data_IF_306594367956
#
_entry.id   IF_306594367956
#
_cell.length_a   1.000
_cell.length_b   1.000
_cell.length_c   1.000
_cell.angle_alpha   90.00
_cell.angle_beta   90.00
_cell.angle_gamma   90.00
#
_symmetry.space_group_name_H-M   'P 1'
#
loop_
_entity.id
_entity.type
_entity.pdbx_description
1 polymer ?
#
# COMPACT_ATOMS: atom_id res chain seq x y z
N UNK A 1 5.75 12.46 -20.48
CA UNK A 1 7.40 13.02 -20.20
C UNK A 1 7.47 14.06 -20.03
N UNK A 2 7.22 14.52 -18.62
CA UNK A 2 7.40 15.97 -17.69
C UNK A 2 8.50 16.84 -17.63
N UNK A 3 8.19 18.07 -18.16
CA UNK A 3 9.90 19.09 -17.85
C UNK A 3 9.42 20.19 -17.39
N UNK A 4 10.11 20.70 -16.55
CA UNK A 4 10.00 21.77 -15.82
C UNK A 4 9.81 22.72 -16.69
N UNK A 5 9.34 24.06 -16.80
CA UNK A 5 9.26 25.14 -17.53
C UNK A 5 9.98 26.11 -17.31
N UNK A 6 10.22 25.95 -15.89
CA UNK A 6 11.20 27.35 -15.19
C UNK A 6 13.10 26.45 -15.52
N UNK A 7 13.13 25.05 -15.63
CA UNK A 7 14.51 24.81 -15.58
C UNK A 7 15.06 24.05 -16.58
N UNK A 8 14.00 23.03 -17.26
CA UNK A 8 13.83 22.65 -18.33
C UNK A 8 13.87 21.19 -17.80
N UNK A 9 14.48 20.94 -16.74
CA UNK A 9 14.71 19.48 -15.76
C UNK A 9 13.40 18.79 -16.77
N UNK A 10 13.82 17.43 -16.57
CA UNK A 10 12.66 16.21 -16.25
C UNK A 10 12.50 15.84 -15.52
N UNK A 11 11.10 15.65 -15.05
CA UNK A 11 10.74 14.99 -13.56
C UNK A 11 9.85 14.30 -14.00
N UNK A 12 9.31 13.11 -12.99
CA UNK A 12 8.28 12.72 -12.99
C UNK A 12 7.48 12.86 -12.22
N UNK A 13 5.97 12.80 -12.44
CA UNK A 13 4.66 13.16 -11.47
C UNK A 13 4.30 12.31 -10.31
N UNK A 14 5.18 11.04 -9.97
CA UNK A 14 4.92 10.08 -9.41
C UNK A 14 6.23 10.34 -8.28
N UNK A 15 7.43 11.19 -8.74
CA UNK A 15 8.71 11.02 -8.13
C UNK A 15 8.74 11.56 -6.86
N UNK A 16 9.43 11.04 -5.87
CA UNK A 16 8.73 11.42 -4.25
C UNK A 16 7.77 10.72 -3.51
N UNK A 17 6.77 10.50 -4.84
CA UNK A 17 5.60 9.43 -4.45
C UNK A 17 6.00 8.37 -3.95
N UNK A 18 4.90 7.86 -2.83
CA UNK A 18 5.37 5.98 -3.00
C UNK A 18 4.77 5.44 -3.86
N UNK A 19 3.98 5.83 -5.08
CA UNK A 19 3.94 4.90 -6.52
C UNK A 19 4.76 4.81 -7.08
N UNK A 20 6.06 5.39 -6.83
CA UNK A 20 7.46 5.80 -7.78
C UNK A 20 7.72 4.21 -8.01
N UNK A 21 8.14 3.96 -9.39
CA UNK A 21 8.45 2.53 -9.85
C UNK A 21 7.51 1.72 -9.52
N UNK A 22 6.24 1.85 -9.37
CA UNK A 22 5.14 0.67 -9.13
C UNK A 22 4.84 -0.16 -10.75
N UNK A 23 5.20 -0.87 -10.77
CA UNK A 23 4.76 -1.98 -12.19
C UNK A 23 3.14 -2.24 -12.15
N UNK A 24 2.57 -1.87 -11.32
CA UNK A 24 1.01 -2.09 -10.75
C UNK A 24 0.37 -1.36 -11.65
N UNK A 25 -0.98 -1.48 -12.46
CA UNK A 25 -1.64 -0.58 -12.12
C UNK A 25 -3.01 -0.08 -11.60
N UNK A 26 -3.25 1.01 -11.55
CA UNK A 26 -3.93 1.90 -10.26
C UNK A 26 -5.09 1.21 -9.73
N UNK A 27 -6.12 -0.29 -10.57
CA UNK A 27 -6.75 -0.81 -10.26
C UNK A 27 -6.26 -2.07 -9.35
N UNK A 28 -5.46 -2.30 -9.59
CA UNK A 28 -4.76 -3.33 -9.34
C UNK A 28 -4.38 -3.46 -7.58
N UNK A 29 -3.97 -2.00 -7.58
CA UNK A 29 -3.30 -1.44 -6.49
C UNK A 29 -4.66 -1.26 -5.24
N UNK A 30 -5.79 -0.71 -5.80
CA UNK A 30 -6.98 -0.55 -5.51
C UNK A 30 -7.57 -1.85 -4.87
N UNK A 31 -7.62 -2.96 -5.69
CA UNK A 31 -8.07 -4.19 -5.19
C UNK A 31 -7.62 -4.62 -3.68
N UNK A 32 -6.38 -4.73 -4.06
CA UNK A 32 -5.15 -5.17 -3.28
C UNK A 32 -5.69 -4.30 -1.52
N UNK A 33 -5.96 -2.93 -2.01
CA UNK A 33 -6.60 -1.83 -0.51
C UNK A 33 -7.99 -2.78 -0.13
N UNK A 34 -9.04 -2.23 -1.15
CA UNK A 34 -10.10 -3.13 -0.73
C UNK A 34 -10.27 -4.46 -0.35
N UNK A 35 -9.27 -5.44 -0.59
CA UNK A 35 -9.31 -6.89 0.76
C UNK A 35 -8.62 -6.38 1.75
N UNK A 36 -7.79 -6.19 1.69
CA UNK A 36 -6.82 -6.19 3.04
C UNK A 36 -8.26 -5.04 3.81
N UNK A 37 -8.83 -4.01 3.93
CA UNK A 37 -9.98 -3.51 4.36
C UNK A 37 -11.10 -4.34 4.79
N UNK A 38 -11.50 -5.20 4.17
CA UNK A 38 -12.62 -6.12 3.93
C UNK A 38 -11.68 -6.70 5.46
N UNK A 39 -10.63 -6.89 6.08
CA UNK A 39 -9.95 -8.00 6.56
C UNK A 39 -9.55 -9.40 5.74
N UNK A 40 -8.92 -9.29 5.05
CA UNK A 40 -8.10 -10.30 4.12
C UNK A 40 -6.73 -10.36 4.48
N UNK A 41 -6.01 -11.39 4.79
CA UNK A 41 -4.36 -11.15 5.45
C UNK A 41 -3.85 -10.92 4.29
N UNK A 42 -2.96 -10.87 4.04
CA UNK A 42 -1.73 -10.63 3.02
C UNK A 42 -1.53 -11.60 2.21
N UNK A 43 -1.68 -12.83 2.69
CA UNK A 43 -0.99 -13.97 1.91
C UNK A 43 -2.54 -14.73 1.18
N UNK A 44 -3.51 -14.19 1.54
CA UNK A 44 -5.18 -14.46 0.72
C UNK A 44 -5.20 -13.34 -0.28
N UNK A 45 -4.91 -12.55 -0.25
CA UNK A 45 -4.96 -10.97 -0.91
C UNK A 45 -3.95 -11.29 -1.88
N UNK A 46 -2.40 -11.77 -1.66
CA UNK A 46 -1.40 -12.21 -2.52
C UNK A 46 -2.09 -13.50 -3.68
N UNK A 47 -2.98 -14.55 -2.85
CA UNK A 47 -3.51 -15.57 -4.00
C UNK A 47 -4.54 -15.00 -5.02
N UNK A 48 -5.48 -13.74 -4.08
CA UNK A 48 -6.40 -13.67 -4.89
C UNK A 48 -6.43 -12.64 -6.07
N UNK A 49 -5.08 -12.05 -6.19
CA UNK A 49 -4.96 -11.68 -7.08
C UNK A 49 -3.35 -11.59 -7.85
N UNK A 50 -2.72 -13.32 -7.58
CA UNK A 50 -1.79 -13.81 -8.36
C UNK A 50 -0.72 -13.02 -7.92
N UNK A 51 -0.25 -11.92 -7.16
CA UNK A 51 0.93 -11.12 -6.44
C UNK A 51 1.53 -12.16 -5.78
N UNK A 52 2.89 -11.43 -5.73
CA UNK A 52 4.13 -12.03 -4.59
C UNK A 52 3.26 -11.38 -3.41
N UNK A 53 3.40 -11.51 -1.78
CA UNK A 53 3.33 -11.18 -0.65
C UNK A 53 4.24 -10.40 -0.23
N UNK A 54 5.30 -10.12 -1.21
CA UNK A 54 5.98 -8.79 -0.67
C UNK A 54 5.66 -7.62 -1.99
N UNK A 55 4.90 -8.24 -2.72
CA UNK A 55 4.17 -6.75 -3.62
C UNK A 55 3.03 -6.34 -2.30
N UNK A 56 2.11 -7.02 -1.53
CA UNK A 56 1.38 -6.85 -0.46
C UNK A 56 1.73 -6.29 0.39
N UNK A 57 3.08 -6.45 0.75
CA UNK A 57 4.02 -6.11 1.79
C UNK A 57 4.29 -4.41 1.81
N UNK A 58 4.41 -4.51 0.30
CA UNK A 58 5.51 -3.45 -0.32
C UNK A 58 4.35 -1.82 -0.19
N UNK A 59 3.03 -2.28 -0.30
CA UNK A 59 2.12 -1.18 -0.15
C UNK A 59 1.34 -1.16 1.34
N UNK A 60 1.32 -2.17 2.24
CA UNK A 60 0.92 -1.66 3.88
C UNK A 60 2.19 -0.91 3.92
N UNK A 61 3.91 -1.41 4.10
CA UNK A 61 4.76 -0.46 3.85
C UNK A 61 5.11 0.84 3.34
N UNK A 62 4.11 0.97 2.20
CA UNK A 62 3.95 2.54 1.87
C UNK A 62 2.79 3.22 2.29
N UNK A 63 1.94 2.49 3.12
CA UNK A 63 1.12 3.49 3.53
C UNK A 63 1.07 3.93 4.83
N UNK A 64 2.52 2.84 5.49
CA UNK A 64 2.65 3.50 6.91
C UNK A 64 3.67 4.87 6.70
N UNK A 65 4.75 5.04 5.25
CA UNK A 65 5.38 5.85 4.96
C UNK A 65 5.17 6.96 4.59
N UNK A 66 4.13 6.99 3.98
CA UNK A 66 3.41 8.23 3.53
C UNK A 66 2.05 8.15 3.57
N UNK A 67 1.27 8.16 4.50
CA UNK A 67 -0.10 7.72 4.83
C UNK A 67 -1.05 8.56 3.91
N UNK A 68 -0.72 10.15 4.22
CA UNK A 68 -1.57 11.23 3.14
C UNK A 68 -1.85 11.15 2.02
N UNK A 69 -0.46 10.43 0.95
CA UNK A 69 -0.74 10.32 -0.38
C UNK A 69 -1.79 8.74 -0.41
N UNK A 70 -1.84 7.99 -0.01
CA UNK A 70 -2.12 6.71 0.04
C UNK A 70 -3.84 7.08 0.49
N UNK A 71 -4.07 7.64 1.69
CA UNK A 71 -5.55 8.07 1.91
C UNK A 71 -5.98 8.46 0.89
N UNK A 72 -5.73 9.65 0.31
CA UNK A 72 -6.18 10.42 -0.67
C UNK A 72 -6.51 9.68 -1.79
N UNK A 73 -5.24 8.92 -2.50
CA UNK A 73 -5.45 7.86 -3.36
C UNK A 73 -6.91 7.11 -3.37
N UNK A 74 -7.26 6.59 -1.87
CA UNK A 74 -8.13 5.43 -1.96
C UNK A 74 -9.46 6.28 -1.48
N UNK A 75 -9.40 7.46 -1.11
CA UNK A 75 -11.04 8.42 -0.72
C UNK A 75 -11.17 9.04 -2.73
N UNK A 76 -10.33 9.26 -3.98
CA UNK A 76 -10.62 9.54 -4.44
C UNK A 76 -11.18 8.49 -5.45
N UNK A 77 -10.59 7.34 -5.46
CA UNK A 77 -10.93 6.26 -5.75
C UNK A 77 -12.52 5.24 -5.22
N UNK A 78 -12.44 6.13 -4.39
CA UNK A 78 -14.16 5.91 -3.54
C UNK A 78 -13.84 4.36 -2.96
N UNK A 79 -12.59 3.95 -2.39
CA UNK A 79 -12.32 2.90 -1.43
C UNK A 79 -12.91 2.96 -0.03
N UNK A 80 -12.41 4.57 0.37
CA UNK A 80 -12.68 4.74 1.88
C UNK A 80 -13.67 6.22 1.45
N UNK A 81 -14.64 5.95 2.27
CA UNK A 81 -15.41 6.97 2.64
C UNK A 81 -14.62 8.12 3.32
N UNK A 82 -15.45 9.58 3.79
CA UNK A 82 -14.56 10.54 3.79
C UNK A 82 -14.28 10.03 5.54
N UNK A 83 -13.04 10.07 5.56
CA UNK A 83 -12.26 9.82 6.99
C UNK A 83 -11.22 8.91 6.59
N UNK A 84 -10.58 8.34 7.67
CA UNK A 84 -8.99 7.44 7.54
C UNK A 84 -8.96 6.11 8.76
N UNK A 85 -10.44 6.63 9.16
CA UNK A 85 -10.70 5.33 10.43
C UNK A 85 -10.06 3.69 9.93
N UNK A 86 -10.49 3.56 8.92
CA UNK A 86 -10.31 2.27 8.16
C UNK A 86 -8.75 1.68 8.07
N UNK A 87 -8.23 2.63 7.34
CA UNK A 87 -6.89 2.66 6.97
C UNK A 87 -6.42 3.18 8.19
N UNK A 88 -6.03 3.42 9.25
CA UNK A 88 -5.63 3.60 10.70
C UNK A 88 -5.91 2.06 11.32
N UNK A 89 -7.03 1.28 11.13
CA UNK A 89 -7.18 0.18 11.63
C UNK A 89 -6.84 -1.11 11.27
N UNK A 90 -6.43 -0.62 9.66
CA UNK A 90 -5.75 -1.84 9.12
C UNK A 90 -4.06 -1.96 9.25
N UNK A 91 -3.78 -0.75 9.68
CA UNK A 91 -2.03 -0.39 9.73
C UNK A 91 -1.76 -0.86 11.67
N UNK A 92 -2.88 -0.75 12.04
CA UNK A 92 -2.73 -1.26 13.85
C UNK A 92 -2.75 -2.55 13.46
N UNK A 93 -3.81 -3.38 12.90
CA UNK A 93 -3.44 -4.51 12.65
C UNK A 93 -2.18 -5.26 12.11
N UNK A 94 -1.66 -4.52 11.04
CA UNK A 94 -0.35 -4.94 10.74
C UNK A 94 0.79 -4.21 11.27
N UNK A 95 0.92 -3.53 12.20
CA UNK A 95 2.06 -3.17 13.20
C UNK A 95 2.10 -4.28 14.18
N UNK A 96 0.72 -4.55 14.64
CA UNK A 96 0.63 -5.62 15.88
C UNK A 96 1.20 -6.95 15.68
N UNK A 97 0.86 -7.43 14.36
CA UNK A 97 1.81 -8.65 14.21
C UNK A 97 3.22 -8.74 13.71
N UNK A 98 3.67 -7.75 13.85
CA UNK A 98 5.18 -7.48 13.90
C UNK A 98 5.73 -8.68 14.80
N UNK A 99 5.18 -8.53 16.54
CA UNK A 99 5.40 -8.89 17.88
C UNK A 99 4.99 -10.88 17.65
N UNK A 100 4.15 -10.98 17.28
CA UNK A 100 4.06 -12.67 17.44
C UNK A 100 4.51 -13.41 16.17
N UNK A 101 5.11 -13.03 15.34
CA UNK A 101 6.20 -14.15 14.20
C UNK A 101 7.72 -14.14 14.64
N UNK A 102 8.00 -13.45 15.81
CA UNK A 102 9.27 -13.80 16.23
C UNK A 102 9.76 -14.94 17.55
N UNK A 103 8.80 -15.72 17.59
CA UNK A 103 8.90 -16.60 18.66
C UNK A 103 8.26 -17.90 17.95
N UNK A 104 8.58 -18.17 16.91
CA UNK A 104 9.04 -19.97 16.70
C UNK A 104 10.21 -19.63 17.41
N UNK A 105 10.77 -20.89 18.36
CA UNK A 105 11.88 -21.47 18.08
C UNK A 105 12.15 -22.47 17.06
N UNK A 106 13.33 -22.07 16.42
CA UNK A 106 13.61 -23.05 16.01
C UNK A 106 14.39 -24.19 16.61
N UNK A 107 13.42 -25.11 16.65
CA UNK A 107 13.74 -26.80 17.36
C UNK A 107 14.59 -27.33 16.38
N UNK A 108 16.01 -27.48 16.53
CA UNK A 108 17.13 -28.30 15.89
C UNK A 108 16.96 -28.96 17.27
#
# INVERSE_FOLDING_TARGET
MLICRTCGKTFSELKGTPFWDSRLDWDTIEKIYRNLLQGNGIRATARDFNLSKNTVKRYLRLANKDYQTVLNFLQDRGVIANGDAQLRELLAQFSSRRQATDRVPVMM
#
